data_IF_519498354573
#
_entry.id   IF_519498354573
#
_cell.length_a   1.000
_cell.length_b   1.000
_cell.length_c   1.000
_cell.angle_alpha   90.00
_cell.angle_beta   90.00
_cell.angle_gamma   90.00
#
_symmetry.space_group_name_H-M   'P 1'
#
loop_
_entity.id
_entity.type
_entity.pdbx_description
1 polymer ?
#
# COMPACT_ATOMS: atom_id res chain seq x y z
N UNK A 1 5.69 -10.04 -8.59
CA UNK A 1 4.99 -8.81 -9.23
C UNK A 1 5.28 -9.19 -10.89
N UNK A 2 3.67 -9.71 -11.17
CA UNK A 2 3.23 -9.88 -12.60
C UNK A 2 3.05 -8.71 -13.10
N UNK A 3 3.41 -7.67 -13.50
CA UNK A 3 2.46 -6.53 -14.30
C UNK A 3 1.79 -7.55 -15.44
N UNK A 4 0.27 -7.00 -15.99
CA UNK A 4 0.08 -7.03 -16.62
C UNK A 4 0.22 -6.30 -18.55
N UNK A 5 0.68 -7.02 -19.57
CA UNK A 5 1.14 -7.01 -20.52
C UNK A 5 0.66 -5.59 -20.93
N UNK A 6 0.69 -4.60 -20.45
CA UNK A 6 -0.27 -3.74 -21.14
C UNK A 6 0.79 -2.39 -21.76
N UNK A 7 0.56 -1.49 -22.01
CA UNK A 7 1.64 -0.46 -22.24
C UNK A 7 2.49 0.26 -20.93
N UNK A 8 0.96 0.90 -20.73
CA UNK A 8 1.27 2.05 -19.31
C UNK A 8 2.04 1.01 -18.19
N UNK A 9 1.86 -0.25 -17.93
CA UNK A 9 2.30 -1.19 -16.70
C UNK A 9 4.03 -1.67 -17.63
N UNK A 10 4.30 -1.61 -18.49
CA UNK A 10 5.54 -1.52 -19.06
C UNK A 10 6.89 -0.05 -19.09
N UNK A 11 5.81 0.60 -19.01
CA UNK A 11 6.50 2.18 -18.88
C UNK A 11 6.46 2.26 -17.74
N UNK A 12 5.36 1.90 -16.43
CA UNK A 12 5.81 1.38 -15.21
C UNK A 12 7.06 0.93 -14.41
N UNK A 13 6.57 -0.08 -15.20
CA UNK A 13 7.77 -0.81 -14.65
C UNK A 13 9.38 -0.48 -15.20
N UNK A 14 9.25 -0.06 -16.13
CA UNK A 14 11.17 0.92 -16.90
C UNK A 14 11.14 1.93 -15.98
N UNK A 15 10.17 2.74 -15.57
CA UNK A 15 10.75 3.77 -14.85
C UNK A 15 10.70 3.44 -13.38
N UNK A 16 10.49 2.19 -13.22
CA UNK A 16 10.31 1.62 -11.52
C UNK A 16 12.17 1.18 -11.87
N UNK A 17 12.18 0.78 -12.72
CA UNK A 17 14.00 -0.19 -12.81
C UNK A 17 15.15 1.15 -12.70
N UNK A 18 14.36 1.91 -13.58
CA UNK A 18 15.38 3.24 -13.46
C UNK A 18 15.52 3.78 -12.21
N UNK A 19 14.58 3.88 -11.12
CA UNK A 19 15.10 4.50 -9.66
C UNK A 19 15.86 3.93 -8.93
N UNK A 20 16.08 2.29 -9.12
CA UNK A 20 17.09 1.54 -8.60
C UNK A 20 18.45 1.93 -8.59
N UNK A 21 18.99 2.51 -9.76
CA UNK A 21 20.20 2.65 -10.48
C UNK A 21 20.30 4.91 -10.25
N UNK A 22 19.15 5.06 -9.12
CA UNK A 22 19.11 6.82 -9.18
C UNK A 22 19.99 6.56 -7.97
N UNK A 23 21.34 7.52 -8.12
CA UNK A 23 21.69 8.21 -6.58
C UNK A 23 21.04 9.24 -6.57
N UNK A 24 20.20 10.02 -6.35
CA UNK A 24 19.52 10.59 -5.83
C UNK A 24 18.27 10.17 -4.96
N UNK A 25 17.93 9.20 -5.27
CA UNK A 25 16.62 8.02 -4.65
C UNK A 25 16.23 8.41 -3.30
N UNK A 26 16.83 9.54 -2.71
CA UNK A 26 16.99 10.00 -1.55
C UNK A 26 15.83 11.18 -1.36
N UNK A 27 14.62 11.25 -1.11
CA UNK A 27 13.66 12.11 -0.93
C UNK A 27 12.45 12.47 -2.21
N UNK A 28 12.25 13.08 -2.76
CA UNK A 28 11.24 13.79 -3.67
C UNK A 28 11.42 13.27 -5.07
N UNK A 29 10.90 12.13 -5.73
CA UNK A 29 10.95 11.58 -6.93
C UNK A 29 9.21 12.05 -7.59
N UNK A 30 9.92 12.63 -9.09
CA UNK A 30 9.45 12.89 -10.10
C UNK A 30 8.36 12.00 -10.32
N UNK A 31 7.14 12.01 -10.36
CA UNK A 31 6.29 10.79 -11.09
C UNK A 31 6.01 10.90 -12.68
N UNK A 32 6.34 10.07 -13.57
CA UNK A 32 5.62 10.14 -15.04
C UNK A 32 4.71 10.58 -15.32
N UNK A 33 4.51 11.22 -16.08
CA UNK A 33 3.47 12.08 -16.53
C UNK A 33 2.27 11.03 -16.88
N UNK A 34 1.67 10.18 -17.29
CA UNK A 34 0.78 9.61 -17.24
C UNK A 34 -0.34 9.12 -15.75
N UNK A 35 0.60 9.16 -14.61
CA UNK A 35 0.76 8.90 -13.14
C UNK A 35 -0.08 10.23 -12.80
N UNK A 36 0.56 11.95 -13.32
CA UNK A 36 0.16 13.19 -12.83
C UNK A 36 -1.45 13.31 -13.33
N UNK A 37 -1.87 12.56 -13.73
CA UNK A 37 -3.43 12.84 -14.54
C UNK A 37 -4.48 12.80 -12.89
N UNK A 38 -4.12 12.14 -11.41
CA UNK A 38 -4.77 12.10 -10.69
C UNK A 38 -4.47 13.12 -9.65
N UNK A 39 -4.82 14.01 -9.85
CA UNK A 39 -5.15 15.03 -8.61
C UNK A 39 -3.99 15.81 -8.57
N UNK A 40 -3.08 16.47 -9.10
CA UNK A 40 -2.01 17.51 -8.87
C UNK A 40 -1.15 16.89 -8.27
N UNK A 41 -0.84 15.43 -7.81
CA UNK A 41 0.19 14.46 -7.53
C UNK A 41 1.53 14.85 -8.48
N UNK A 42 2.46 15.23 -8.21
CA UNK A 42 3.43 15.76 -9.16
C UNK A 42 4.73 14.72 -8.64
N UNK A 43 4.92 14.32 -7.35
CA UNK A 43 5.97 13.97 -6.70
C UNK A 43 5.67 12.58 -5.39
N UNK A 44 6.34 12.00 -5.15
CA UNK A 44 6.36 10.80 -4.22
C UNK A 44 7.42 10.74 -3.18
N UNK A 45 7.38 10.33 -1.83
CA UNK A 45 8.47 10.79 -0.98
C UNK A 45 8.72 8.67 -0.90
N UNK A 46 10.03 8.49 -1.36
CA UNK A 46 10.29 7.21 -1.02
C UNK A 46 11.35 7.57 0.59
N UNK A 47 11.04 6.54 1.43
CA UNK A 47 12.01 6.16 2.95
C UNK A 47 12.55 5.06 2.75
N UNK A 48 13.58 4.68 3.85
CA UNK A 48 14.02 3.72 3.76
C UNK A 48 13.39 2.58 4.65
N UNK A 49 12.12 3.38 5.22
CA UNK A 49 11.33 2.16 6.53
C UNK A 49 10.16 2.38 6.50
N UNK A 50 9.26 1.04 6.34
CA UNK A 50 8.15 1.28 5.75
C UNK A 50 6.97 1.53 6.77
N UNK A 51 7.27 1.83 8.40
CA UNK A 51 6.50 2.06 9.03
C UNK A 51 6.53 3.74 9.09
N UNK A 52 7.88 4.56 8.56
CA UNK A 52 7.88 5.89 8.80
C UNK A 52 7.26 6.38 6.92
N UNK A 53 7.34 5.50 5.86
CA UNK A 53 5.82 5.43 5.11
C UNK A 53 4.44 5.77 5.44
N UNK A 54 4.51 4.21 6.48
CA UNK A 54 2.96 4.37 6.59
C UNK A 54 2.59 5.72 7.80
N UNK A 55 3.02 6.60 8.75
CA UNK A 55 2.94 7.97 9.47
C UNK A 55 2.95 8.99 8.33
N UNK A 56 3.89 8.51 7.56
CA UNK A 56 3.35 10.06 6.53
C UNK A 56 2.51 9.95 5.51
N UNK A 57 2.07 9.01 5.19
CA UNK A 57 0.73 8.51 4.36
C UNK A 57 -0.54 8.60 5.47
N UNK A 58 -0.35 8.58 6.78
CA UNK A 58 -1.53 8.61 7.36
C UNK A 58 -1.41 10.11 7.30
N UNK A 59 -0.33 10.75 7.81
CA UNK A 59 -0.43 12.25 7.74
C UNK A 59 -0.74 13.31 7.06
N UNK A 60 -0.55 12.90 5.35
CA UNK A 60 -0.34 13.40 4.24
C UNK A 60 -2.32 13.36 4.01
N UNK A 61 -2.57 11.82 4.11
CA UNK A 61 -4.38 11.51 4.11
C UNK A 61 -5.12 12.93 4.71
N UNK A 62 -4.81 13.13 6.28
CA UNK A 62 -5.21 13.79 7.19
C UNK A 62 -5.53 15.47 6.84
N UNK A 63 -4.08 15.56 6.20
CA UNK A 63 -3.74 16.97 5.49
C UNK A 63 -4.94 16.79 4.26
N UNK A 64 -5.58 15.77 3.25
CA UNK A 64 -6.01 15.81 2.14
C UNK A 64 -7.60 16.56 2.10
N UNK A 65 -8.22 17.51 1.82
CA UNK A 65 -9.67 17.81 1.68
C UNK A 65 -10.51 16.50 1.62
N UNK A 66 -11.79 16.19 1.77
CA UNK A 66 -12.74 15.48 1.98
C UNK A 66 -12.80 14.62 2.32
N UNK A 67 -14.54 13.71 3.03
CA UNK A 67 -14.61 12.78 4.14
C UNK A 67 -13.91 11.89 3.67
N UNK A 68 -13.44 11.33 5.00
CA UNK A 68 -12.86 10.06 5.65
C UNK A 68 -13.51 8.47 5.56
N UNK A 69 -12.86 7.82 4.96
CA UNK A 69 -13.76 6.37 4.64
C UNK A 69 -12.65 5.43 5.71
N UNK A 70 -13.31 4.71 6.37
CA UNK A 70 -12.92 4.02 7.07
C UNK A 70 -13.19 2.30 7.01
N UNK A 71 -11.66 1.70 6.78
CA UNK A 71 -12.64 0.04 6.24
C UNK A 71 -11.28 -0.23 7.33
N UNK A 72 -12.20 -1.39 8.21
CA UNK A 72 -11.47 -2.34 9.05
C UNK A 72 -11.66 -3.84 8.50
N UNK A 73 -10.33 -4.94 8.72
CA UNK A 73 -10.58 -5.96 8.54
C UNK A 73 -11.44 -6.94 8.87
N UNK A 74 -12.00 -8.13 9.28
CA UNK A 74 -12.26 -9.02 9.08
C UNK A 74 -11.70 -10.30 9.50
N UNK A 75 -10.55 -10.25 10.24
CA UNK A 75 -9.72 -11.54 10.48
C UNK A 75 -9.91 -12.66 10.98
N UNK A 76 -9.92 -13.79 10.50
CA UNK A 76 -9.91 -14.96 11.44
C UNK A 76 -9.14 -16.14 10.86
N UNK A 77 -8.10 -16.77 11.91
CA UNK A 77 -7.22 -17.49 11.87
C UNK A 77 -7.45 -18.93 11.80
N UNK A 78 -7.12 -19.72 10.83
CA UNK A 78 -7.77 -21.36 10.63
C UNK A 78 -6.80 -21.75 11.61
N UNK A 79 -6.96 -23.17 12.99
CA UNK A 79 -6.21 -23.30 13.49
C UNK A 79 -6.61 -24.67 13.53
N UNK A 80 -5.29 -25.74 13.19
CA UNK A 80 -5.15 -26.63 12.97
C UNK A 80 -5.96 -27.71 14.29
N UNK A 81 -6.74 -28.98 14.41
CA UNK A 81 -7.38 -29.37 15.18
C UNK A 81 -6.21 -30.76 16.24
N UNK A 82 -4.57 -30.35 15.83
CA UNK A 82 -3.80 -31.10 16.63
C UNK A 82 -3.10 -30.04 17.46
N UNK A 83 -3.49 -28.71 18.06
CA UNK A 83 -3.28 -28.22 19.16
C UNK A 83 -4.99 -27.98 19.72
N UNK A 84 -4.80 -28.74 20.49
CA UNK A 84 -5.81 -28.92 22.03
C UNK A 84 -5.27 -27.34 22.85
N UNK A 85 -5.53 -26.65 22.73
CA UNK A 85 -5.20 -24.94 23.11
C UNK A 85 -5.61 -23.79 22.32
N UNK A 86 -5.39 -23.99 20.86
CA UNK A 86 -5.64 -22.27 20.71
C UNK A 86 -7.37 -22.19 20.97
N UNK A 87 -7.64 -21.62 21.67
CA UNK A 87 -8.67 -20.66 21.74
C UNK A 87 -8.52 -19.65 20.97
N UNK A 88 -10.09 -19.31 19.73
CA UNK A 88 -10.07 -18.32 18.79
C UNK A 88 -8.75 -17.39 19.09
N UNK A 89 -8.02 -16.72 18.45
CA UNK A 89 -7.13 -16.06 18.06
C UNK A 89 -7.93 -14.80 18.29
N UNK A 90 -7.59 -13.80 19.39
CA UNK A 90 -8.18 -12.79 19.79
C UNK A 90 -8.34 -11.60 18.74
N UNK A 91 -9.09 -10.47 18.19
CA UNK A 91 -9.61 -9.85 16.87
C UNK A 91 -8.14 -9.04 17.09
N UNK A 92 -7.67 -8.44 18.54
CA UNK A 92 -6.84 -7.53 18.76
C UNK A 92 -5.66 -7.74 18.55
N UNK A 93 -5.20 -9.01 18.66
CA UNK A 93 -3.62 -9.76 18.28
C UNK A 93 -3.72 -9.71 16.89
N UNK A 94 -4.98 -11.13 16.44
CA UNK A 94 -4.89 -10.41 14.10
C UNK A 94 -4.90 -9.08 14.06
N UNK A 95 -5.50 -8.04 14.57
CA UNK A 95 -5.37 -6.61 14.25
C UNK A 95 -4.12 -5.80 14.66
N UNK A 96 -3.58 -6.41 15.31
CA UNK A 96 -2.15 -6.12 15.76
C UNK A 96 -1.31 -6.80 14.57
N UNK A 97 -1.12 -7.76 13.78
CA UNK A 97 -0.34 -7.71 12.44
C UNK A 97 -0.61 -7.17 11.47
N UNK A 98 0.68 -6.73 11.02
CA UNK A 98 1.04 -6.24 9.24
C UNK A 98 2.20 -6.83 8.86
N UNK A 99 1.38 -8.12 8.97
CA UNK A 99 2.41 -8.78 7.13
C UNK A 99 2.52 -8.43 6.46
N UNK A 100 3.87 -8.59 5.28
CA UNK A 100 4.10 -8.16 4.25
C UNK A 100 2.92 -8.85 3.27
N UNK A 101 2.40 -8.13 2.18
CA UNK A 101 1.70 -8.44 1.37
C UNK A 101 0.06 -8.62 1.93
N UNK A 102 -0.35 -8.15 2.75
CA UNK A 102 -1.83 -8.12 3.40
C UNK A 102 -2.23 -6.66 3.77
N UNK A 103 -3.44 -6.03 3.23
CA UNK A 103 -3.72 -4.99 3.71
C UNK A 103 -3.28 -4.96 5.67
N UNK A 104 -3.83 -3.53 5.60
CA UNK A 104 -3.41 -3.39 6.97
C UNK A 104 -4.75 -3.53 8.07
N UNK A 105 -4.81 -3.83 8.87
CA UNK A 105 -5.94 -3.90 9.44
C UNK A 105 -7.25 -3.18 9.84
N UNK A 106 -6.58 -1.62 9.30
CA UNK A 106 -7.87 -0.43 9.37
C UNK A 106 -6.94 -0.15 8.22
N UNK A 107 -8.04 0.21 6.80
CA UNK A 107 -7.80 0.83 5.80
C UNK A 107 -8.46 2.34 5.98
N UNK A 108 -7.62 3.86 5.53
CA UNK A 108 -8.45 4.99 5.71
C UNK A 108 -8.13 5.74 4.42
N UNK A 109 -8.98 6.17 3.67
CA UNK A 109 -9.65 6.61 2.21
C UNK A 109 -10.04 7.75 2.25
N UNK A 110 -9.19 8.80 1.32
CA UNK A 110 -10.26 10.09 0.75
C UNK A 110 -10.13 9.95 -0.70
N UNK A 111 -11.79 10.59 -1.52
CA UNK A 111 -11.57 10.36 -2.39
C UNK A 111 -10.56 11.71 -2.98
N UNK A 112 -10.02 11.34 -3.93
CA UNK A 112 -8.80 11.77 -4.55
C UNK A 112 -7.32 10.92 -4.56
N UNK A 113 -7.25 10.80 -2.76
CA UNK A 113 -5.96 9.87 -1.96
C UNK A 113 -5.15 8.76 -3.83
N UNK A 114 -3.67 8.98 -3.49
CA UNK A 114 -3.23 7.93 -4.23
C UNK A 114 -3.44 6.79 -4.01
N UNK A 115 -3.82 5.29 -4.70
CA UNK A 115 -3.69 4.09 -3.85
C UNK A 115 -2.93 3.30 -4.83
N UNK A 116 -2.19 1.97 -3.95
CA UNK A 116 -1.38 0.88 -4.53
C UNK A 116 -2.21 -0.31 -3.98
N UNK A 117 -2.43 -1.26 -5.19
CA UNK A 117 -2.94 -1.96 -5.04
C UNK A 117 -1.69 -3.46 -4.60
N UNK A 118 -1.54 -3.74 -3.25
CA UNK A 118 -1.16 -4.23 -2.59
C UNK A 118 -1.03 -6.37 -3.31
N UNK A 119 -2.22 -6.27 -3.94
CA UNK A 119 -2.36 -7.82 -4.93
C UNK A 119 -3.06 -7.71 -6.24
N UNK A 120 -3.05 -8.50 -7.01
CA UNK A 120 -4.00 -8.75 -8.44
C UNK A 120 -4.98 -8.95 -8.04
N UNK A 121 -5.99 -7.84 -8.61
CA UNK A 121 -7.16 -8.75 -8.26
C UNK A 121 -7.72 -9.31 -9.45
N UNK A 122 -7.24 -10.11 -10.37
CA UNK A 122 -7.34 -11.15 -11.15
C UNK A 122 -5.92 -12.09 -10.97
N UNK A 123 -6.05 -12.96 -10.09
CA UNK A 123 -4.59 -13.90 -9.97
C UNK A 123 -5.46 -14.69 -10.97
N UNK A 124 -3.81 -15.31 -11.85
CA UNK A 124 -4.02 -16.56 -13.33
C UNK A 124 -4.25 -18.00 -12.46
#
# INVERSE_FOLDING_TARGET
MQLQTDAVNQDYAEWLAHLSYDPNLWGRIALPPYMTQLHDVTEIILTFRNDMVNDFNTDILHTMPGQEHVFDSVDSADVNDAEQGCEELLTEYLQSLSPAGLPPARLCLKVGAPIILLQNLYPK
#
